data_IF_688191690053
#
_entry.id   IF_688191690053
#
_cell.length_a   1.000
_cell.length_b   1.000
_cell.length_c   1.000
_cell.angle_alpha   90.00
_cell.angle_beta   90.00
_cell.angle_gamma   90.00
#
_symmetry.space_group_name_H-M   'P 1'
#
loop_
_entity.id
_entity.type
_entity.pdbx_description
1 polymer ?
#
# COMPACT_ATOMS: atom_id res chain seq x y z
N UNK A 1 -5.38 8.40 2.00
CA UNK A 1 -4.65 8.37 2.97
C UNK A 1 -3.42 7.89 1.89
N UNK A 2 -3.13 6.75 2.02
CA UNK A 2 -2.17 5.51 2.27
C UNK A 2 -1.02 6.12 0.57
N UNK A 3 -1.39 6.53 -0.45
CA UNK A 3 -0.78 7.20 -1.47
C UNK A 3 0.31 8.40 -0.69
N UNK A 4 -0.25 9.13 -0.18
CA UNK A 4 0.22 10.41 0.26
C UNK A 4 2.09 9.90 0.72
N UNK A 5 1.19 8.65 1.94
CA UNK A 5 2.56 8.49 2.27
C UNK A 5 3.65 7.74 2.22
N UNK A 6 3.78 6.96 1.32
CA UNK A 6 4.41 6.32 0.55
C UNK A 6 5.49 7.42 -0.36
N UNK A 7 4.70 8.05 -1.12
CA UNK A 7 5.33 8.63 -2.41
C UNK A 7 6.02 9.79 -2.31
N UNK A 8 5.73 11.28 -0.96
CA UNK A 8 5.53 12.33 -1.10
C UNK A 8 7.17 12.84 -0.44
N UNK A 9 8.42 12.10 -0.29
CA UNK A 9 9.40 12.27 -0.10
C UNK A 9 9.93 12.13 -0.84
N UNK A 10 10.06 10.94 -1.99
CA UNK A 10 11.15 10.92 -3.22
C UNK A 10 10.97 11.38 -4.85
N UNK A 11 10.34 12.37 -4.86
CA UNK A 11 10.16 13.07 -6.37
C UNK A 11 9.59 12.37 -7.18
N UNK A 12 8.54 11.30 -6.38
CA UNK A 12 7.82 10.74 -7.66
C UNK A 12 6.77 11.44 -8.15
N UNK A 13 6.40 10.99 -9.58
CA UNK A 13 5.47 11.88 -10.34
C UNK A 13 3.63 11.87 -9.91
N UNK A 14 3.13 13.14 -9.69
CA UNK A 14 1.64 13.21 -9.35
C UNK A 14 0.73 11.83 -10.15
N UNK A 15 1.71 11.07 -11.44
CA UNK A 15 1.01 10.14 -12.06
C UNK A 15 0.75 9.14 -11.39
N UNK A 16 1.86 8.30 -10.71
CA UNK A 16 2.56 7.93 -9.90
C UNK A 16 1.65 7.07 -8.83
N UNK A 17 1.20 8.25 -8.31
CA UNK A 17 0.39 8.55 -7.06
C UNK A 17 -1.08 7.87 -7.35
N UNK A 18 -1.52 8.79 -8.43
CA UNK A 18 -3.03 8.70 -9.19
C UNK A 18 -2.85 7.23 -9.82
N UNK A 19 -2.24 6.24 -10.05
CA UNK A 19 -1.85 5.04 -10.43
C UNK A 19 -1.84 4.16 -9.46
N UNK A 20 -1.36 4.58 -8.08
CA UNK A 20 -1.10 3.48 -7.20
C UNK A 20 -2.25 3.72 -6.13
N UNK A 21 -3.27 4.82 -6.25
CA UNK A 21 -4.66 4.92 -5.69
C UNK A 21 -5.58 4.22 -6.12
N UNK A 22 -5.78 4.25 -7.82
CA UNK A 22 -6.69 3.73 -8.41
C UNK A 22 -6.03 2.46 -8.57
N UNK A 23 -5.08 1.74 -8.82
CA UNK A 23 -5.01 0.13 -7.95
C UNK A 23 -5.06 -0.08 -6.89
N UNK A 24 -5.19 0.62 -5.50
CA UNK A 24 -5.39 0.03 -4.03
C UNK A 24 -6.57 -0.11 -4.12
N UNK A 25 -7.72 1.12 -4.49
CA UNK A 25 -9.13 1.04 -4.40
C UNK A 25 -9.83 -0.15 -5.62
N UNK A 26 -8.91 -0.44 -6.55
CA UNK A 26 -9.91 -1.19 -6.99
C UNK A 26 -9.43 -3.10 -6.49
N UNK A 27 -7.93 -2.81 -6.26
CA UNK A 27 -7.53 -4.17 -5.73
C UNK A 27 -8.23 -4.82 -3.76
N UNK A 28 -7.68 -3.43 -3.57
CA UNK A 28 -8.03 -3.50 -1.38
C UNK A 28 -9.74 -3.32 -1.17
N UNK A 29 -10.21 -4.21 -1.39
CA UNK A 29 -11.80 -4.11 -1.31
C UNK A 29 -11.79 -5.08 0.07
N UNK A 30 -13.12 -4.67 0.58
CA UNK A 30 -13.67 -5.85 1.65
C UNK A 30 -13.83 -7.31 1.13
N UNK A 31 -15.00 -7.48 -0.11
CA UNK A 31 -14.94 -8.49 -1.18
C UNK A 31 -14.07 -9.47 -1.63
N UNK A 32 -12.90 -8.78 -1.71
CA UNK A 32 -11.56 -9.46 -2.30
C UNK A 32 -10.90 -9.89 -0.74
N UNK A 33 -10.79 -9.61 0.32
CA UNK A 33 -10.06 -9.45 1.52
C UNK A 33 -10.47 -10.00 2.45
N UNK A 34 -11.80 -10.03 2.34
CA UNK A 34 -13.22 -10.67 3.65
C UNK A 34 -13.22 -10.10 4.60
N UNK A 35 -12.59 -8.95 4.75
CA UNK A 35 -12.54 -8.23 6.15
C UNK A 35 -11.93 -6.16 5.62
N UNK A 36 -12.20 -5.35 6.61
CA UNK A 36 -12.09 -4.02 6.21
C UNK A 36 -10.13 -4.05 5.57
N UNK A 37 -9.86 -3.41 4.58
CA UNK A 37 -8.53 -3.55 3.94
C UNK A 37 -7.68 -2.19 4.95
N UNK A 38 -6.64 -2.88 5.54
CA UNK A 38 -5.50 -2.50 6.34
C UNK A 38 -4.44 -1.19 5.59
N UNK A 39 -4.13 -0.43 6.19
CA UNK A 39 -2.85 0.17 5.34
C UNK A 39 -1.71 -1.30 5.15
N UNK A 40 -1.72 -1.97 5.94
CA UNK A 40 -0.50 -3.46 5.70
C UNK A 40 -1.06 -4.08 4.25
N UNK A 41 -2.13 -4.29 4.12
CA UNK A 41 -3.41 -4.81 3.28
C UNK A 41 -2.83 -4.20 1.78
N UNK A 42 -3.31 -3.02 1.93
CA UNK A 42 -2.55 -1.77 0.70
C UNK A 42 -1.57 -1.83 0.52
N UNK A 43 -0.36 -1.63 1.67
CA UNK A 43 1.15 -1.96 1.00
C UNK A 43 1.23 -2.66 0.21
N UNK A 44 0.81 -4.17 1.18
CA UNK A 44 1.50 -5.68 0.87
C UNK A 44 0.97 -5.88 -0.76
N UNK A 45 -0.34 -5.53 -1.51
CA UNK A 45 -1.01 -5.22 -2.35
C UNK A 45 -0.50 -4.77 -3.46
N UNK A 46 0.50 -3.44 -3.19
CA UNK A 46 1.10 -2.30 -3.36
C UNK A 46 2.51 -3.17 -4.03
N UNK A 47 2.84 -3.69 -3.32
CA UNK A 47 4.01 -4.84 -3.56
C UNK A 47 4.37 -5.89 -4.38
N UNK A 48 3.32 -6.78 -4.10
CA UNK A 48 3.04 -8.26 -4.44
C UNK A 48 1.87 -8.57 -5.77
N UNK A 49 1.26 -7.33 -5.78
CA UNK A 49 -0.13 -7.70 -6.51
C UNK A 49 -1.11 -7.95 -6.45
N UNK A 50 -2.12 -7.91 -6.20
CA UNK A 50 -3.74 -8.59 -6.34
C UNK A 50 -4.12 -9.60 -5.21
N UNK A 51 -2.71 -10.20 -4.77
CA UNK A 51 -2.90 -11.19 -3.63
C UNK A 51 -1.58 -10.87 -2.91
N UNK A 52 -0.98 -9.66 -3.03
CA UNK A 52 0.63 -9.67 -2.28
C UNK A 52 -0.13 -9.74 -0.97
N UNK A 53 -1.26 -9.60 -0.37
CA UNK A 53 -1.73 -9.48 1.12
C UNK A 53 -1.28 -11.13 1.99
N UNK A 54 -1.51 -11.72 0.80
CA UNK A 54 -1.37 -13.55 1.35
C UNK A 54 0.08 -14.29 0.98
N UNK A 55 0.93 -13.00 0.06
CA UNK A 55 2.63 -13.71 0.43
C UNK A 55 2.94 -13.44 1.11
N UNK A 56 4.10 -14.17 1.91
CA UNK A 56 5.18 -14.06 2.77
C UNK A 56 6.29 -12.85 2.53
N UNK A 57 6.87 -12.76 1.15
CA UNK A 57 7.58 -11.98 0.98
C UNK A 57 7.20 -10.34 1.16
N UNK A 58 6.11 -10.12 1.12
CA UNK A 58 5.67 -8.87 1.25
C UNK A 58 5.50 -8.00 2.14
N UNK A 59 6.03 -8.79 3.25
CA UNK A 59 5.80 -8.70 4.94
C UNK A 59 7.00 -7.71 5.14
N UNK A 60 8.42 -8.11 4.54
CA UNK A 60 9.77 -7.00 4.42
C UNK A 60 9.51 -5.87 3.72
N UNK A 61 8.44 -5.66 3.15
CA UNK A 61 8.06 -4.29 2.53
C UNK A 61 7.10 -3.17 3.21
N UNK A 62 6.20 -3.81 4.08
CA UNK A 62 5.43 -3.66 5.14
C UNK A 62 5.98 -3.10 6.31
N UNK A 63 7.13 -4.11 6.67
CA UNK A 63 8.22 -3.19 7.74
C UNK A 63 8.93 -1.79 7.68
N UNK A 64 9.23 -1.74 6.22
CA UNK A 64 9.79 -0.61 6.03
C UNK A 64 8.32 0.94 5.80
N UNK A 65 7.51 0.46 5.21
CA UNK A 65 6.00 1.05 5.17
C UNK A 65 6.04 1.67 6.88
N UNK A 66 6.04 1.09 7.53
CA UNK A 66 5.57 1.41 9.08
C UNK A 66 6.95 2.12 10.02
N UNK A 67 7.59 2.32 9.12
CA UNK A 67 9.17 2.96 9.90
C UNK A 67 8.57 4.40 9.27
N UNK A 68 8.11 4.45 7.70
CA UNK A 68 7.87 5.91 7.31
C UNK A 68 7.00 6.20 8.25
N UNK A 69 5.81 5.51 8.15
CA UNK A 69 4.51 6.10 8.94
C UNK A 69 4.40 6.44 10.38
N UNK A 70 5.50 6.10 11.34
CA UNK A 70 5.85 6.28 12.41
C UNK A 70 6.84 7.64 12.52
N UNK A 71 7.03 8.12 11.79
CA UNK A 71 8.28 9.21 11.22
C UNK A 71 7.22 10.28 11.04
N UNK A 72 6.11 9.92 10.67
CA UNK A 72 5.14 11.34 9.76
C UNK A 72 4.20 11.69 11.26
N UNK A 73 4.15 11.05 12.40
CA UNK A 73 3.56 11.76 13.56
C UNK A 73 4.07 12.98 14.08
#
# INVERSE_FOLDING_TARGET
>A
MFALYVFCRLGICIRSIAICREYIDYYAIERRIGREPTLQDMARIWNGGPNGYKKPSTKKYWEKVKEVLKTEK
#
